data_IF_380484996385
#
_entry.id   IF_380484996385
#
_cell.length_a   1.000
_cell.length_b   1.000
_cell.length_c   1.000
_cell.angle_alpha   90.00
_cell.angle_beta   90.00
_cell.angle_gamma   90.00
#
_symmetry.space_group_name_H-M   'P 1'
#
loop_
_entity.id
_entity.type
_entity.pdbx_description
1 polymer ?
#
# COMPACT_ATOMS: atom_id res chain seq x y z
N UNK A 1 30.68 -31.65 -30.43
CA UNK A 1 31.05 -32.90 -30.38
C UNK A 1 31.65 -32.67 -28.81
N UNK A 2 30.81 -32.90 -28.02
CA UNK A 2 30.18 -34.47 -27.11
C UNK A 2 29.34 -33.97 -26.63
N UNK A 3 28.23 -34.53 -26.56
CA UNK A 3 26.47 -34.85 -26.05
C UNK A 3 26.73 -35.55 -24.41
N UNK A 4 26.23 -34.80 -23.40
CA UNK A 4 25.93 -36.28 -22.47
C UNK A 4 24.37 -36.02 -22.18
N UNK A 5 23.76 -37.14 -22.53
CA UNK A 5 22.90 -37.22 -21.55
C UNK A 5 22.99 -37.98 -20.37
N UNK A 6 21.78 -37.53 -19.36
CA UNK A 6 21.40 -38.87 -18.77
C UNK A 6 20.52 -37.80 -17.81
N UNK A 7 19.16 -38.37 -17.83
CA UNK A 7 17.94 -38.41 -16.88
C UNK A 7 17.85 -37.54 -15.57
N UNK A 8 16.43 -37.06 -15.43
CA UNK A 8 15.90 -36.87 -14.44
C UNK A 8 15.17 -37.31 -12.77
N UNK A 9 15.95 -36.75 -11.88
CA UNK A 9 16.27 -37.29 -10.61
C UNK A 9 14.56 -36.57 -9.83
N UNK A 10 13.89 -37.24 -9.89
CA UNK A 10 12.17 -36.91 -9.49
C UNK A 10 13.04 -37.55 -8.04
N UNK A 11 12.76 -35.90 -7.49
CA UNK A 11 13.13 -35.58 -6.03
C UNK A 11 11.81 -35.27 -4.47
N UNK A 12 11.57 -36.16 -4.02
CA UNK A 12 10.21 -36.23 -3.37
C UNK A 12 10.04 -35.49 -1.79
N UNK A 13 8.81 -34.80 -2.16
CA UNK A 13 8.06 -34.15 -0.62
C UNK A 13 9.02 -34.95 0.41
N UNK A 14 9.41 -34.25 1.64
CA UNK A 14 9.20 -34.33 2.80
C UNK A 14 8.78 -33.81 3.70
N UNK A 15 7.71 -34.14 4.86
CA UNK A 15 6.86 -33.04 5.43
C UNK A 15 7.35 -33.02 6.87
N UNK A 16 7.73 -32.17 7.50
CA UNK A 16 8.29 -31.96 8.43
C UNK A 16 7.28 -32.28 9.71
N UNK A 17 7.22 -33.24 10.14
CA UNK A 17 6.12 -33.31 11.08
C UNK A 17 7.43 -33.85 12.58
N UNK A 18 7.12 -33.25 13.39
CA UNK A 18 7.91 -33.25 14.73
C UNK A 18 8.21 -32.30 15.64
N UNK A 19 7.76 -31.83 16.75
CA UNK A 19 7.11 -32.49 17.91
C UNK A 19 6.08 -31.25 18.94
N UNK A 20 5.36 -31.86 19.55
CA UNK A 20 5.60 -31.74 20.45
C UNK A 20 3.67 -32.69 20.74
N UNK A 21 3.82 -33.44 21.93
CA UNK A 21 2.78 -34.39 22.68
C UNK A 21 3.26 -34.31 24.13
N UNK A 22 2.69 -34.85 25.34
CA UNK A 22 1.00 -34.60 25.45
C UNK A 22 1.08 -33.76 26.81
N UNK A 23 -0.35 -33.62 27.21
CA UNK A 23 -1.06 -33.85 28.81
C UNK A 23 -2.24 -34.48 28.65
N UNK A 24 -2.51 -35.18 29.98
CA UNK A 24 -3.16 -36.48 29.57
C UNK A 24 -4.88 -35.90 30.20
N UNK A 25 -5.53 -36.19 29.49
CA UNK A 25 -7.57 -35.89 29.23
C UNK A 25 -8.13 -36.90 28.86
N UNK A 26 -8.14 -37.80 29.75
CA UNK A 26 -9.49 -39.07 28.81
C UNK A 26 -10.61 -38.48 27.94
N UNK A 27 -10.78 -39.19 27.26
CA UNK A 27 -12.71 -39.21 26.42
C UNK A 27 -12.34 -39.30 25.39
N UNK A 28 -12.98 -40.28 24.56
CA UNK A 28 -13.87 -40.61 23.88
C UNK A 28 -13.99 -40.46 22.20
N UNK A 29 -13.37 -40.90 21.36
CA UNK A 29 -13.90 -40.68 19.98
C UNK A 29 -15.23 -41.12 19.81
N UNK A 30 -15.77 -40.99 18.71
CA UNK A 30 -16.24 -41.16 17.44
C UNK A 30 -16.24 -40.00 16.38
N UNK A 31 -16.27 -39.53 15.39
CA UNK A 31 -16.98 -40.04 13.91
C UNK A 31 -16.23 -38.50 12.95
N UNK A 32 -16.28 -39.29 12.34
CA UNK A 32 -15.99 -38.93 10.59
C UNK A 32 -17.64 -37.86 10.47
N UNK A 33 -17.20 -36.40 10.00
CA UNK A 33 -17.45 -35.62 9.36
C UNK A 33 -17.20 -34.93 8.58
N UNK A 34 -16.68 -36.02 7.18
CA UNK A 34 -16.73 -35.55 5.86
C UNK A 34 -17.70 -34.26 5.50
N UNK A 35 -16.71 -32.97 6.03
CA UNK A 35 -17.67 -31.55 5.90
C UNK A 35 -17.48 -31.42 4.17
N UNK A 36 -18.31 -31.96 3.45
CA UNK A 36 -18.99 -31.20 1.96
C UNK A 36 -18.66 -29.53 2.14
N UNK A 37 -17.84 -28.71 1.72
CA UNK A 37 -18.02 -27.18 1.89
C UNK A 37 -19.09 -27.28 0.57
N UNK A 38 -19.88 -26.20 1.39
CA UNK A 38 -20.80 -25.15 0.64
C UNK A 38 -20.66 -24.71 -0.51
N UNK A 39 -20.80 -25.03 -1.77
CA UNK A 39 -20.29 -24.39 -2.94
C UNK A 39 -20.69 -23.02 -2.95
N UNK A 40 -19.83 -22.21 -2.80
CA UNK A 40 -20.01 -20.99 -4.34
C UNK A 40 -20.90 -19.58 -3.44
N UNK A 41 -20.14 -19.10 -2.38
CA UNK A 41 -20.79 -17.68 -2.58
C UNK A 41 -20.24 -17.01 -4.07
N UNK A 42 -21.20 -16.62 -4.16
CA UNK A 42 -21.08 -15.49 -5.71
C UNK A 42 -20.31 -14.24 -4.27
N UNK A 43 -19.22 -14.04 -5.21
CA UNK A 43 -18.50 -12.90 -4.59
C UNK A 43 -19.18 -11.70 -4.35
N UNK A 44 -19.23 -11.41 -3.19
CA UNK A 44 -19.81 -10.03 -2.89
C UNK A 44 -19.43 -9.13 -3.16
N UNK A 45 -18.76 -8.93 -4.36
CA UNK A 45 -17.80 -7.75 -4.55
C UNK A 45 -18.10 -6.76 -4.57
N UNK A 46 -19.72 -6.46 -4.31
CA UNK A 46 -20.26 -4.96 -3.42
C UNK A 46 -19.23 -4.90 -2.04
N UNK A 47 -19.41 -5.65 -1.20
CA UNK A 47 -18.85 -5.87 -0.13
C UNK A 47 -16.95 -5.45 0.49
N UNK A 48 -16.42 -5.55 -0.38
CA UNK A 48 -15.15 -5.78 -0.43
C UNK A 48 -14.85 -4.06 -1.04
N UNK A 49 -15.94 -3.80 -2.21
CA UNK A 49 -15.33 -2.17 -2.69
C UNK A 49 -15.85 -1.57 -1.55
N UNK A 50 -17.24 -1.44 -0.66
CA UNK A 50 -17.06 -0.86 0.73
C UNK A 50 -16.01 -0.90 1.77
N UNK A 51 -15.29 -2.48 1.80
CA UNK A 51 -14.42 -1.95 2.88
C UNK A 51 -13.05 -1.44 2.39
N UNK A 52 -12.85 -1.42 1.33
CA UNK A 52 -11.73 -0.62 1.05
C UNK A 52 -12.24 0.47 1.36
N UNK A 53 -13.12 1.65 1.13
CA UNK A 53 -13.64 2.32 0.77
C UNK A 53 -13.91 3.50 2.59
N UNK A 54 -14.14 2.59 3.55
CA UNK A 54 -14.21 2.93 4.77
C UNK A 54 -12.48 2.80 5.06
N UNK A 55 -11.59 1.92 4.48
CA UNK A 55 -10.53 1.81 5.08
C UNK A 55 -9.84 3.18 4.46
N UNK A 56 -10.24 3.28 3.70
CA UNK A 56 -9.68 4.37 2.87
C UNK A 56 -10.07 5.99 3.67
N UNK A 57 -11.22 5.87 4.20
CA UNK A 57 -11.81 7.19 4.60
C UNK A 57 -11.03 7.21 6.27
N UNK A 58 -10.62 5.91 6.96
CA UNK A 58 -10.17 6.07 8.14
C UNK A 58 -8.92 6.39 7.94
N UNK A 59 -8.14 5.95 6.65
CA UNK A 59 -6.61 6.54 6.63
C UNK A 59 -6.72 8.23 6.31
N UNK A 60 -7.29 8.67 5.72
CA UNK A 60 -7.73 9.85 5.17
C UNK A 60 -7.28 10.61 6.63
N UNK A 61 -8.68 10.27 7.73
CA UNK A 61 -9.13 10.79 8.86
C UNK A 61 -7.40 10.88 9.69
N UNK A 62 -6.77 9.46 9.98
CA UNK A 62 -5.73 9.30 10.64
C UNK A 62 -4.93 10.06 10.03
N UNK A 63 -4.52 10.34 8.95
CA UNK A 63 -3.39 11.62 8.40
C UNK A 63 -3.91 13.16 8.71
N UNK A 64 -5.36 13.10 8.77
CA UNK A 64 -5.47 14.20 8.84
C UNK A 64 -5.38 15.13 10.50
N UNK A 65 -5.79 13.81 11.33
CA UNK A 65 -6.19 13.75 12.80
C UNK A 65 -4.67 13.70 13.50
N UNK A 66 -3.94 12.79 12.79
CA UNK A 66 -2.50 11.97 13.56
C UNK A 66 -1.41 12.89 12.92
N UNK A 67 -0.21 12.44 13.85
CA UNK A 67 0.96 12.51 13.15
C UNK A 67 1.56 11.94 11.79
N UNK A 68 2.26 12.85 11.26
CA UNK A 68 2.35 12.35 9.88
C UNK A 68 4.09 12.01 10.15
N UNK A 69 4.46 10.51 9.68
CA UNK A 69 5.98 10.07 10.25
C UNK A 69 6.36 10.59 8.88
N UNK A 70 7.65 10.90 9.15
CA UNK A 70 9.11 11.22 8.18
C UNK A 70 10.01 10.18 8.52
N UNK A 71 10.89 9.43 7.34
CA UNK A 71 11.67 9.07 7.55
C UNK A 71 12.87 8.95 6.28
N UNK A 72 13.62 8.95 6.02
CA UNK A 72 14.59 8.40 5.24
C UNK A 72 15.52 7.24 5.08
N UNK A 73 15.03 6.47 6.66
CA UNK A 73 15.86 4.96 6.52
C UNK A 73 17.16 5.36 7.11
N UNK A 74 17.21 6.13 7.96
CA UNK A 74 19.06 6.44 8.21
C UNK A 74 18.76 7.50 9.23
N UNK A 75 18.07 8.05 9.81
CA UNK A 75 17.95 9.36 10.65
C UNK A 75 16.78 8.47 11.27
N UNK A 76 16.74 8.82 12.96
CA UNK A 76 15.78 8.52 14.07
C UNK A 76 13.90 8.89 13.18
N UNK A 77 13.03 8.38 13.65
CA UNK A 77 11.69 8.51 12.86
C UNK A 77 11.56 10.38 13.71
N UNK A 78 11.17 10.78 12.76
CA UNK A 78 10.07 12.13 12.67
C UNK A 78 9.10 12.18 12.30
N UNK A 79 8.24 13.13 12.76
CA UNK A 79 6.72 13.57 13.13
C UNK A 79 6.85 14.81 13.31
N UNK A 80 5.34 15.23 11.92
CA UNK A 80 4.79 16.42 12.38
C UNK A 80 3.33 16.20 13.07
N UNK A 81 3.05 16.72 14.14
CA UNK A 81 1.86 17.29 14.38
C UNK A 81 0.54 17.55 13.57
N UNK A 82 -0.61 17.74 13.68
CA UNK A 82 -1.80 18.40 12.92
C UNK A 82 -1.49 20.02 13.36
N UNK A 83 -0.79 20.34 14.18
CA UNK A 83 -0.61 21.43 15.08
C UNK A 83 0.73 22.44 14.46
N UNK A 84 1.70 21.58 13.96
CA UNK A 84 2.69 21.90 13.36
C UNK A 84 3.91 22.03 13.90
N UNK A 85 3.81 21.25 15.31
CA UNK A 85 4.94 20.92 15.66
C UNK A 85 5.91 19.18 15.32
N UNK A 86 7.33 19.93 15.32
CA UNK A 86 8.14 18.67 14.76
C UNK A 86 8.74 17.70 16.20
N UNK A 87 8.83 16.42 15.66
CA UNK A 87 9.38 15.81 16.81
C UNK A 87 9.79 15.05 15.77
N UNK A 88 11.10 14.84 17.09
CA UNK A 88 12.25 13.37 16.18
C UNK A 88 12.99 12.41 17.49
N UNK A 89 12.65 11.06 17.51
CA UNK A 89 12.45 9.98 18.33
C UNK A 89 11.57 10.62 19.63
N UNK A 90 10.22 10.49 19.35
CA UNK A 90 9.08 11.27 20.18
C UNK A 90 9.67 12.58 20.88
N UNK A 91 10.75 13.26 20.65
CA UNK A 91 11.05 14.34 21.60
C UNK A 91 11.03 16.21 20.65
N UNK A 92 9.96 16.27 21.03
CA UNK A 92 9.51 17.71 20.66
C UNK A 92 10.86 18.81 20.17
N UNK A 93 10.85 19.31 19.24
CA UNK A 93 11.86 19.95 18.60
C UNK A 93 11.55 21.45 18.78
N UNK A 94 12.10 22.91 19.42
CA UNK A 94 11.75 23.91 19.51
C UNK A 94 11.71 24.46 18.08
N UNK A 95 10.13 24.83 18.18
CA UNK A 95 10.14 25.40 16.85
C UNK A 95 9.12 27.05 16.72
N UNK A 96 9.92 28.21 16.12
CA UNK A 96 8.88 29.39 16.18
C UNK A 96 7.87 29.48 15.17
N UNK A 97 7.62 30.72 15.12
CA UNK A 97 6.03 30.86 14.06
C UNK A 97 6.20 30.27 13.27
N UNK A 98 7.37 31.10 12.23
CA UNK A 98 7.78 30.62 10.87
C UNK A 98 8.00 29.39 10.64
N UNK A 99 9.00 28.91 11.33
CA UNK A 99 9.29 27.68 10.51
C UNK A 99 7.91 26.87 11.65
N UNK A 100 6.97 26.79 12.52
CA UNK A 100 5.94 25.89 12.33
C UNK A 100 4.92 25.88 11.19
N UNK A 101 4.79 27.60 10.73
CA UNK A 101 4.16 27.84 9.35
C UNK A 101 4.32 26.95 8.03
N UNK A 102 6.15 26.67 8.25
CA UNK A 102 6.87 26.10 6.93
C UNK A 102 6.28 24.36 7.52
N UNK A 103 6.17 24.07 8.50
CA UNK A 103 5.90 22.41 9.04
C UNK A 103 4.52 22.25 8.33
N UNK A 104 3.80 23.62 8.59
CA UNK A 104 2.02 23.11 8.55
C UNK A 104 2.26 23.17 6.92
N UNK A 105 2.51 23.91 5.93
CA UNK A 105 2.74 24.15 4.72
C UNK A 105 3.31 23.03 4.42
N UNK A 106 4.27 22.23 4.60
CA UNK A 106 4.71 20.76 3.80
C UNK A 106 3.75 19.65 4.34
N UNK A 107 3.60 19.35 5.47
CA UNK A 107 2.18 18.75 6.00
C UNK A 107 1.44 18.87 5.19
N UNK A 108 0.73 19.61 4.70
CA UNK A 108 -0.65 19.92 3.84
C UNK A 108 -0.34 19.17 2.42
N UNK A 109 1.10 19.65 1.75
CA UNK A 109 1.76 19.53 0.74
C UNK A 109 1.91 17.70 0.98
N UNK A 110 2.05 16.63 1.82
CA UNK A 110 1.99 15.22 2.36
C UNK A 110 0.73 15.01 2.22
N UNK A 111 0.04 15.45 2.52
CA UNK A 111 -1.31 15.18 2.83
C UNK A 111 -2.47 15.60 1.40
N UNK A 112 -2.06 15.85 0.84
CA UNK A 112 -2.22 16.27 -0.86
C UNK A 112 -1.78 15.14 -1.34
N UNK A 113 -0.64 14.75 -1.71
CA UNK A 113 -0.11 13.58 -2.45
C UNK A 113 -0.68 12.28 -1.43
N UNK A 114 -0.62 12.21 -0.48
CA UNK A 114 -1.25 10.52 0.35
C UNK A 114 -2.63 10.84 0.28
N UNK A 115 -3.51 11.71 -0.18
CA UNK A 115 -5.39 11.64 -0.49
C UNK A 115 -5.10 11.19 -2.26
N UNK A 116 -4.46 11.85 -2.77
CA UNK A 116 -4.68 11.35 -4.13
C UNK A 116 -3.73 9.87 -4.58
N UNK A 117 -3.27 9.75 -3.62
CA UNK A 117 -2.48 7.95 -3.99
C UNK A 117 -3.47 6.80 -2.92
N UNK A 118 -3.54 7.52 -2.26
CA UNK A 118 -5.00 6.77 -1.70
C UNK A 118 -6.44 6.30 -2.89
N UNK A 119 -6.53 7.63 -3.82
CA UNK A 119 -7.78 7.73 -4.24
C UNK A 119 -7.51 6.64 -5.63
N UNK A 120 -6.54 6.92 -6.01
CA UNK A 120 -5.39 6.09 -7.17
C UNK A 120 -5.79 4.12 -6.79
N UNK A 121 -5.13 3.92 -5.49
CA UNK A 121 -5.12 2.42 -4.36
C UNK A 121 -6.23 2.27 -4.39
N UNK A 122 -7.52 3.13 -4.54
CA UNK A 122 -9.17 1.97 -4.12
C UNK A 122 -9.41 2.08 -5.63
N UNK A 123 -9.14 2.65 -6.59
CA UNK A 123 -9.42 2.66 -8.50
C UNK A 123 -8.85 1.35 -8.83
N UNK A 124 -7.53 1.27 -8.14
CA UNK A 124 -6.54 -0.06 -8.76
C UNK A 124 -7.27 -1.53 -7.96
N UNK A 125 -7.51 -1.18 -6.59
CA UNK A 125 -8.31 -2.18 -6.05
C UNK A 125 -9.66 -2.90 -6.49
N UNK A 126 -10.71 -1.94 -6.93
CA UNK A 126 -11.92 -1.82 -7.98
C UNK A 126 -11.85 -2.73 -9.00
N UNK A 127 -10.41 -1.92 -9.87
CA UNK A 127 -10.59 -2.27 -11.38
C UNK A 127 -10.26 -4.31 -10.78
N UNK A 128 -9.09 -4.40 -9.63
CA UNK A 128 -8.85 -5.43 -9.94
C UNK A 128 -9.93 -6.44 -8.89
N UNK A 129 -10.73 -6.30 -7.81
CA UNK A 129 -12.06 -6.85 -7.90
C UNK A 129 -12.88 -7.76 -9.18
N UNK A 130 -13.29 -6.35 -10.04
CA UNK A 130 -14.31 -6.42 -11.19
C UNK A 130 -13.54 -7.24 -12.39
N UNK A 131 -11.99 -7.30 -12.35
CA UNK A 131 -11.19 -8.25 -13.25
C UNK A 131 -11.66 -9.55 -12.72
N UNK A 132 -11.45 -9.49 -11.79
CA UNK A 132 -11.44 -10.94 -11.48
C UNK A 132 -12.62 -11.13 -10.80
N UNK A 133 -14.00 -11.56 -10.89
CA UNK A 133 -14.93 -11.51 -10.92
C UNK A 133 -15.50 -11.33 -12.37
N UNK A 134 -15.13 -10.82 -13.58
CA UNK A 134 -15.28 -10.80 -15.09
C UNK A 134 -14.44 -11.97 -15.59
N UNK A 135 -13.23 -12.68 -14.66
CA UNK A 135 -12.78 -14.14 -15.00
C UNK A 135 -13.54 -14.83 -14.33
N UNK A 136 -14.17 -15.12 -13.44
CA UNK A 136 -14.83 -16.26 -13.26
C UNK A 136 -16.27 -16.15 -13.78
N UNK A 137 -16.61 -15.00 -13.96
CA UNK A 137 -18.15 -14.86 -15.26
C UNK A 137 -17.95 -16.05 -16.15
N UNK A 138 -16.62 -15.59 -16.63
CA UNK A 138 -15.97 -15.70 -18.37
C UNK A 138 -15.74 -17.31 -18.37
N UNK A 139 -15.31 -17.62 -17.05
CA UNK A 139 -14.51 -19.28 -16.97
C UNK A 139 -16.14 -20.31 -17.04
N UNK A 140 -17.39 -19.75 -16.55
CA UNK A 140 -19.02 -20.11 -16.60
C UNK A 140 -19.37 -20.12 -17.63
N UNK A 141 -19.38 -19.29 -17.85
CA UNK A 141 -20.45 -18.20 -19.49
C UNK A 141 -19.77 -19.09 -20.47
N UNK A 142 -18.11 -18.98 -20.71
CA UNK A 142 -17.94 -19.21 -21.80
C UNK A 142 -17.42 -17.67 -22.85
N UNK A 143 -18.17 -16.43 -22.10
CA UNK A 143 -18.02 -15.37 -22.89
C UNK A 143 -16.62 -14.77 -21.85
N UNK A 144 -15.73 -15.03 -22.65
CA UNK A 144 -14.30 -13.94 -22.46
C UNK A 144 -13.88 -12.55 -23.38
N UNK A 145 -14.87 -12.52 -24.30
CA UNK A 145 -14.70 -11.52 -25.58
C UNK A 145 -14.79 -9.83 -24.51
N UNK A 146 -13.91 -9.11 -25.00
CA UNK A 146 -13.83 -7.54 -24.57
C UNK A 146 -13.69 -7.38 -23.14
N UNK A 147 -13.56 -8.36 -22.24
CA UNK A 147 -12.89 -8.43 -20.80
C UNK A 147 -11.35 -7.58 -20.49
N UNK A 148 -10.41 -8.26 -21.45
CA UNK A 148 -9.13 -7.52 -21.38
C UNK A 148 -9.23 -6.23 -21.74
N UNK A 149 -9.77 -5.63 -23.07
CA UNK A 149 -9.78 -4.20 -23.29
C UNK A 149 -10.71 -3.33 -22.72
N UNK A 150 -12.03 -3.51 -22.01
CA UNK A 150 -11.94 -3.00 -20.70
C UNK A 150 -11.25 -3.00 -19.48
N UNK A 151 -10.59 -4.06 -18.89
CA UNK A 151 -9.41 -3.88 -18.14
C UNK A 151 -8.40 -3.07 -18.42
N UNK A 152 -7.75 -2.82 -19.39
CA UNK A 152 -7.32 -2.19 -20.16
C UNK A 152 -7.39 -0.48 -20.21
N UNK A 153 -8.57 -0.35 -20.55
CA UNK A 153 -9.34 0.89 -20.83
C UNK A 153 -9.22 1.96 -19.01
N UNK A 154 -10.01 0.74 -18.06
CA UNK A 154 -10.30 1.40 -16.86
C UNK A 154 -8.43 1.18 -16.21
N UNK A 155 -7.48 0.29 -16.48
CA UNK A 155 -6.04 0.57 -15.94
C UNK A 155 -5.34 2.06 -16.71
N UNK A 156 -5.64 1.78 -18.04
CA UNK A 156 -5.25 3.40 -18.70
C UNK A 156 -5.62 4.93 -17.88
N UNK A 157 -6.94 4.75 -17.29
CA UNK A 157 -6.83 5.80 -16.60
C UNK A 157 -6.20 6.06 -14.97
N UNK A 158 -6.41 4.74 -14.44
CA UNK A 158 -5.56 5.07 -13.15
C UNK A 158 -4.40 5.30 -13.38
N UNK A 159 -3.74 4.80 -14.29
CA UNK A 159 -1.96 5.62 -14.96
C UNK A 159 -2.31 6.96 -15.18
N UNK A 160 -3.25 7.06 -15.73
CA UNK A 160 -2.97 8.82 -15.95
C UNK A 160 -3.33 9.77 -14.94
N UNK A 161 -4.03 8.76 -14.16
CA UNK A 161 -4.09 9.66 -12.51
C UNK A 161 -2.75 9.59 -11.85
N UNK A 162 -1.95 8.88 -11.97
CA UNK A 162 -1.09 8.60 -11.38
C UNK A 162 0.08 9.17 -11.70
N UNK A 163 0.14 9.41 -13.28
CA UNK A 163 0.82 10.65 -13.69
C UNK A 163 0.72 12.03 -13.40
N UNK A 164 -0.34 12.10 -12.84
CA UNK A 164 -0.70 13.26 -12.31
C UNK A 164 -0.17 14.01 -11.06
N UNK A 165 -0.15 12.61 -10.66
CA UNK A 165 0.42 12.85 -9.01
C UNK A 165 2.37 13.53 -9.11
N UNK A 166 2.72 13.13 -10.15
CA UNK A 166 4.05 13.60 -10.57
C UNK A 166 4.58 15.16 -10.76
N UNK A 167 3.10 15.68 -11.18
CA UNK A 167 2.90 17.03 -10.71
C UNK A 167 3.06 17.92 -9.52
N UNK A 168 2.53 16.91 -8.78
CA UNK A 168 2.63 17.72 -7.32
C UNK A 168 4.58 17.89 -6.61
N UNK A 169 5.11 16.69 -7.31
CA UNK A 169 6.40 16.59 -6.70
C UNK A 169 7.37 17.31 -6.75
N UNK A 170 7.31 18.76 -7.74
CA UNK A 170 8.11 20.09 -7.52
C UNK A 170 7.38 20.62 -6.83
N UNK A 171 6.25 20.88 -5.81
CA UNK A 171 5.95 21.89 -4.75
C UNK A 171 5.94 21.20 -3.51
N UNK A 172 6.29 19.38 -3.77
CA UNK A 172 7.06 18.87 -2.62
C UNK A 172 8.22 19.31 -2.26
N UNK A 173 9.18 18.98 -2.90
CA UNK A 173 10.40 19.36 -3.15
C UNK A 173 10.59 21.12 -2.49
N UNK A 174 10.26 21.81 -3.05
CA UNK A 174 10.02 23.12 -2.89
C UNK A 174 10.23 23.55 -1.57
N UNK A 175 9.03 22.97 -0.61
CA UNK A 175 8.73 22.91 0.60
C UNK A 175 9.90 22.45 1.43
N UNK A 176 9.15 21.15 1.10
CA UNK A 176 11.14 20.56 1.65
C UNK A 176 12.29 21.48 1.98
N UNK A 177 12.74 21.90 1.14
CA UNK A 177 13.88 22.68 0.76
C UNK A 177 13.57 23.94 1.85
N UNK A 178 12.18 24.53 1.52
CA UNK A 178 12.07 26.18 2.08
C UNK A 178 12.24 25.94 3.91
N UNK A 179 11.68 24.27 4.13
CA UNK A 179 11.57 24.28 5.92
C UNK A 179 13.14 23.79 6.01
N UNK A 180 13.91 22.74 5.11
CA UNK A 180 14.94 22.58 5.86
C UNK A 180 16.20 23.70 5.96
N UNK A 181 15.93 24.55 5.23
CA UNK A 181 16.85 26.14 5.17
C UNK A 181 16.27 26.49 6.39
N UNK A 182 15.35 26.72 7.16
CA UNK A 182 14.39 27.65 8.20
C UNK A 182 15.01 26.42 9.48
N UNK A 183 14.94 25.08 9.33
CA UNK A 183 14.71 24.36 10.70
C UNK A 183 15.74 23.17 10.58
N UNK A 184 17.43 23.65 10.73
CA UNK A 184 18.05 22.85 11.10
C UNK A 184 17.93 21.18 11.36
N UNK A 185 17.28 20.91 12.33
CA UNK A 185 16.73 19.77 12.53
C UNK A 185 16.05 18.90 11.48
N UNK A 186 15.47 19.25 10.73
CA UNK A 186 14.54 18.67 9.52
C UNK A 186 15.31 18.28 8.36
N UNK A 187 16.84 19.15 8.52
CA UNK A 187 17.52 18.81 7.16
C UNK A 187 17.66 17.60 6.74
N UNK A 188 18.03 16.45 7.79
CA UNK A 188 17.86 14.94 7.53
C UNK A 188 17.05 14.20 6.66
N UNK A 189 15.82 14.97 6.71
CA UNK A 189 14.65 14.49 6.32
C UNK A 189 14.49 15.10 4.81
N UNK A 190 14.95 15.90 4.46
CA UNK A 190 15.16 16.68 3.20
C UNK A 190 15.57 16.29 1.84
N UNK A 191 15.42 15.14 1.43
CA UNK A 191 15.68 13.93 0.83
C UNK A 191 15.70 14.06 -0.59
N UNK A 192 14.50 15.33 -0.79
CA UNK A 192 14.11 15.02 -2.54
C UNK A 192 15.13 15.84 -3.38
N UNK A 193 15.50 15.46 -4.34
CA UNK A 193 16.13 15.91 -5.10
C UNK A 193 15.40 15.93 -6.79
N UNK A 194 16.26 16.74 -8.13
CA UNK A 194 15.29 17.13 -8.79
C UNK A 194 15.36 15.56 -9.95
N UNK A 195 15.94 14.72 -9.38
CA UNK A 195 15.86 13.04 -10.03
C UNK A 195 14.25 12.95 -9.68
N UNK A 196 14.23 12.60 -8.57
CA UNK A 196 13.02 11.85 -8.09
C UNK A 196 11.99 12.60 -8.62
N UNK A 197 11.97 14.33 -9.32
CA UNK A 197 11.33 14.77 -10.20
C UNK A 197 11.08 14.13 -11.57
N UNK A 198 11.89 14.29 -12.11
CA UNK A 198 12.36 13.65 -13.43
C UNK A 198 12.01 12.30 -13.81
N UNK A 199 12.42 11.43 -13.10
CA UNK A 199 12.01 9.83 -13.02
C UNK A 199 10.67 10.00 -12.81
N UNK A 200 9.50 10.58 -11.94
CA UNK A 200 8.52 10.19 -12.11
C UNK A 200 7.46 9.77 -13.58
N UNK A 201 7.23 8.70 -13.58
CA UNK A 201 6.59 8.73 -14.48
C UNK A 201 6.99 7.87 -15.69
N UNK A 202 8.31 7.88 -15.56
CA UNK A 202 9.18 6.97 -16.37
C UNK A 202 9.10 5.91 -16.45
#
# INVERSE_FOLDING_TARGET
>A
MTTRLLLPALLLCLPIAACNAPDSGKGKAPADQSASAPATSALDTDGIGKTVQEATDKARKEITQGNISISNGKSPKAEISPQGDLLIDGKAVAVDARQRALLLDYRKQVESLASAGMEIGVAGANLGVKAAGEAIKGMFSGDTQGIEARVNEEAKKIEDQAQKLCGLLPGMMARQQALAAALPAFQPYATMDQSDIDDCGK
#
